data_IF_793380454524
#
_entry.id   IF_793380454524
#
_cell.length_a   1.000
_cell.length_b   1.000
_cell.length_c   1.000
_cell.angle_alpha   90.00
_cell.angle_beta   90.00
_cell.angle_gamma   90.00
#
_symmetry.space_group_name_H-M   'P 1'
#
loop_
_entity.id
_entity.type
_entity.pdbx_description
1 polymer ?
#
# COMPACT_ATOMS: atom_id res chain seq x y z
N UNK A 1 11.39 -15.93 -14.51
CA UNK A 1 11.09 -15.61 -13.51
C UNK A 1 11.79 -16.46 -12.55
N UNK A 2 13.38 -16.09 -12.17
CA UNK A 2 14.09 -17.10 -10.86
C UNK A 2 13.88 -16.71 -9.87
N UNK A 3 13.50 -17.16 -8.77
CA UNK A 3 13.62 -16.88 -7.27
C UNK A 3 15.15 -17.15 -6.72
N UNK A 4 15.83 -15.73 -7.09
CA UNK A 4 17.22 -15.88 -6.27
C UNK A 4 16.70 -15.17 -4.61
N UNK A 5 18.37 -14.95 -4.14
CA UNK A 5 18.40 -14.29 -2.96
C UNK A 5 17.84 -12.66 -3.04
N UNK A 6 17.71 -12.13 -3.92
CA UNK A 6 17.37 -10.42 -4.26
C UNK A 6 15.92 -10.50 -4.29
N UNK A 7 14.73 -11.39 -4.65
CA UNK A 7 14.10 -11.61 -4.86
C UNK A 7 13.25 -11.88 -4.06
N UNK A 8 13.78 -13.18 -2.95
CA UNK A 8 13.56 -13.48 -1.43
C UNK A 8 13.78 -12.46 0.00
N UNK A 9 14.29 -11.84 -0.42
CA UNK A 9 14.73 -10.58 0.18
C UNK A 9 13.53 -9.91 -0.31
N UNK A 10 13.28 -9.39 -1.40
CA UNK A 10 12.08 -8.64 -1.90
C UNK A 10 11.20 -8.88 -1.37
N UNK A 11 10.36 -10.27 -1.27
CA UNK A 11 9.42 -10.58 -0.81
C UNK A 11 9.18 -10.61 0.69
N UNK A 12 9.96 -10.65 1.30
CA UNK A 12 10.39 -10.20 2.51
C UNK A 12 10.25 -8.75 3.51
N UNK A 13 11.20 -8.36 2.68
CA UNK A 13 10.85 -7.00 2.91
C UNK A 13 9.83 -6.40 1.93
N UNK A 14 8.56 -6.41 1.52
CA UNK A 14 7.89 -6.05 0.64
C UNK A 14 6.48 -6.06 1.38
N UNK A 15 6.57 -7.58 2.29
CA UNK A 15 5.54 -8.25 2.80
C UNK A 15 5.88 -7.03 4.10
N UNK A 16 6.97 -6.79 5.06
CA UNK A 16 6.86 -5.59 5.84
C UNK A 16 6.65 -4.37 5.72
N UNK A 17 7.35 -3.80 4.54
CA UNK A 17 6.70 -2.43 4.23
C UNK A 17 5.45 -2.49 3.79
N UNK A 18 4.48 -3.16 2.76
CA UNK A 18 3.31 -2.89 2.53
C UNK A 18 2.17 -3.22 3.46
N UNK A 19 2.48 -4.27 4.46
CA UNK A 19 1.82 -4.62 5.58
C UNK A 19 1.92 -3.62 6.48
N UNK A 20 2.77 -2.72 6.77
CA UNK A 20 2.67 -1.61 7.85
C UNK A 20 1.50 -0.29 7.74
N UNK A 21 1.31 -0.49 6.34
CA UNK A 21 0.35 0.48 6.12
C UNK A 21 -1.28 -0.27 6.56
N UNK A 22 -1.48 -1.65 6.82
CA UNK A 22 -2.62 -1.90 7.02
C UNK A 22 -3.05 -1.75 8.28
N UNK A 23 -2.55 -1.42 9.80
CA UNK A 23 -3.22 -1.60 10.84
C UNK A 23 -3.75 -0.26 10.59
N UNK A 24 -3.73 1.17 10.22
CA UNK A 24 -4.25 2.20 10.17
C UNK A 24 -5.56 1.88 9.42
N UNK A 25 -5.30 1.37 7.94
CA UNK A 25 -6.60 0.40 7.32
C UNK A 25 -7.68 0.59 8.80
N UNK A 26 -7.63 -0.85 9.84
CA UNK A 26 -7.71 -1.75 10.46
C UNK A 26 -8.45 -0.90 11.21
N UNK A 27 -7.39 0.41 12.00
CA UNK A 27 -7.98 1.26 13.13
C UNK A 27 -9.17 2.18 12.54
N UNK A 28 -9.17 2.65 11.31
CA UNK A 28 -10.36 3.28 10.79
C UNK A 28 -11.23 2.90 10.54
N UNK A 29 -11.66 1.32 10.70
CA UNK A 29 -12.65 0.23 10.28
C UNK A 29 -13.09 0.23 12.00
N UNK A 30 -12.59 -0.20 12.64
CA UNK A 30 -12.58 -0.28 14.08
C UNK A 30 -13.28 1.19 15.38
N UNK A 31 -12.57 2.13 14.89
CA UNK A 31 -12.83 3.19 15.52
C UNK A 31 -13.81 4.19 15.13
N UNK A 32 -14.02 4.20 14.21
CA UNK A 32 -15.60 4.89 13.06
C UNK A 32 -14.51 6.49 12.94
N UNK A 33 -13.01 6.64 12.96
CA UNK A 33 -12.84 7.94 12.87
C UNK A 33 -11.76 7.75 12.09
N UNK A 34 -11.41 8.76 10.86
CA UNK A 34 -10.59 9.28 10.05
C UNK A 34 -9.50 10.80 10.35
N UNK A 35 -10.53 11.70 11.07
CA UNK A 35 -10.01 13.24 11.44
C UNK A 35 -8.47 13.11 11.31
N UNK A 36 -7.98 12.15 11.85
CA UNK A 36 -6.40 13.15 12.17
C UNK A 36 -5.51 11.94 10.95
N UNK A 37 -6.47 11.71 10.13
CA UNK A 37 -5.62 10.86 9.36
C UNK A 37 -5.37 11.88 7.59
N UNK A 38 -4.33 12.19 7.62
CA UNK A 38 -3.67 12.88 6.30
C UNK A 38 -4.14 12.35 4.92
N UNK A 39 -5.18 12.52 4.36
CA UNK A 39 -5.34 12.58 2.77
C UNK A 39 -4.12 12.23 2.18
N UNK A 40 -3.10 13.60 1.98
CA UNK A 40 -2.14 13.71 1.18
C UNK A 40 -1.05 12.71 1.09
N UNK A 41 -1.28 12.22 2.40
CA UNK A 41 -0.11 10.79 2.72
C UNK A 41 -0.37 9.72 2.12
N UNK A 42 -1.76 9.53 2.46
CA UNK A 42 -1.99 8.33 1.23
C UNK A 42 -2.61 8.38 -0.31
N UNK A 43 -2.21 9.66 -0.34
CA UNK A 43 -2.31 9.52 -2.06
C UNK A 43 -0.59 9.41 -2.28
N UNK A 44 -0.28 10.36 -1.49
CA UNK A 44 1.17 10.03 -2.25
C UNK A 44 1.94 8.30 -2.10
N UNK A 45 1.18 7.79 -1.07
CA UNK A 45 1.64 6.07 -1.09
C UNK A 45 0.26 5.43 -2.44
N UNK A 46 -0.46 5.98 -2.75
CA UNK A 46 -0.93 4.93 -3.56
C UNK A 46 -0.57 5.60 -4.95
N UNK A 47 0.11 6.73 -5.65
CA UNK A 47 0.72 6.96 -6.45
C UNK A 47 2.27 6.46 -6.85
N UNK A 48 2.97 6.15 -5.56
CA UNK A 48 4.06 5.95 -5.74
C UNK A 48 4.17 4.51 -5.56
N UNK A 49 2.77 3.99 -4.53
CA UNK A 49 2.93 2.03 -5.50
C UNK A 49 2.50 1.93 -6.51
N UNK A 50 1.82 2.88 -7.32
CA UNK A 50 1.20 2.47 -9.02
C UNK A 50 2.28 2.69 -9.71
N UNK A 51 3.50 3.84 -9.80
CA UNK A 51 4.73 3.63 -9.74
C UNK A 51 6.01 2.94 -9.79
N UNK A 52 5.96 2.41 -8.69
CA UNK A 52 6.74 1.38 -8.35
C UNK A 52 6.33 -0.15 -8.82
N UNK A 53 4.94 -0.52 -8.90
CA UNK A 53 4.18 -1.65 -9.80
C UNK A 53 4.91 -2.04 -11.00
N UNK A 54 4.19 -0.30 -11.71
CA UNK A 54 4.74 -0.38 -12.97
C UNK A 54 6.02 -0.49 -13.51
N UNK A 55 7.17 0.49 -12.61
CA UNK A 55 8.70 -0.48 -12.41
C UNK A 55 9.18 -1.87 -12.68
N UNK A 56 8.07 -2.33 -11.29
CA UNK A 56 8.23 -3.68 -11.13
C UNK A 56 8.15 -4.44 -12.39
N UNK A 57 6.57 -4.16 -12.72
CA UNK A 57 6.47 -5.13 -14.47
C UNK A 57 7.29 -4.82 -15.67
N UNK A 58 8.34 -3.45 -15.77
CA UNK A 58 9.24 -3.35 -16.73
C UNK A 58 10.48 -3.96 -16.49
N UNK A 59 10.57 -4.30 -14.89
CA UNK A 59 12.25 -4.89 -14.26
C UNK A 59 11.74 -6.35 -14.42
N UNK A 60 10.33 -6.86 -14.65
CA UNK A 60 10.15 -8.20 -14.51
C UNK A 60 10.48 -8.35 -12.94
N UNK A 61 10.03 -7.96 -12.01
CA UNK A 61 10.45 -8.20 -10.62
C UNK A 61 9.28 -8.51 -9.26
N UNK A 62 8.85 -9.88 -9.78
CA UNK A 62 7.32 -10.20 -8.68
C UNK A 62 7.15 -9.38 -7.86
N UNK A 63 8.13 -9.27 -6.61
CA UNK A 63 8.24 -8.84 -5.30
C UNK A 63 7.65 -7.88 -5.14
N UNK A 64 8.16 -6.78 -6.22
CA UNK A 64 8.36 -5.37 -6.53
C UNK A 64 6.37 -5.02 -6.72
N UNK A 65 5.99 -6.04 -8.02
CA UNK A 65 4.91 -6.10 -8.25
C UNK A 65 3.81 -6.29 -7.86
N UNK A 66 3.77 -7.81 -6.82
CA UNK A 66 2.92 -7.62 -5.53
C UNK A 66 2.84 -6.76 -4.51
N UNK A 67 3.62 -6.42 -4.10
CA UNK A 67 3.79 -5.71 -2.92
C UNK A 67 3.32 -4.42 -3.45
N UNK A 68 3.65 -3.67 -4.17
CA UNK A 68 3.31 -2.37 -4.41
C UNK A 68 1.62 -2.37 -5.07
N UNK A 69 1.15 -3.32 -5.54
CA UNK A 69 -0.04 -3.59 -5.78
C UNK A 69 -1.04 -3.39 -4.20
N UNK A 70 -0.39 -4.40 -3.54
CA UNK A 70 -0.85 -4.53 -1.94
C UNK A 70 -0.89 -3.20 -1.09
N UNK A 71 0.11 -2.53 -1.14
CA UNK A 71 0.11 -1.46 -0.92
C UNK A 71 -0.86 -0.42 -1.29
N UNK A 72 -1.32 -0.45 -2.37
CA UNK A 72 -2.00 0.40 -3.72
C UNK A 72 -3.26 0.29 -3.23
N UNK A 73 -4.07 -0.97 -2.93
CA UNK A 73 -4.80 -1.20 -2.41
C UNK A 73 -5.34 -0.55 -0.82
N UNK A 74 -4.43 -1.31 -0.21
CA UNK A 74 -4.67 -0.62 1.21
C UNK A 74 -4.63 0.95 1.18
N UNK A 75 -3.71 1.76 0.51
CA UNK A 75 -3.75 2.96 0.56
C UNK A 75 -5.20 3.81 0.10
N UNK A 76 -5.90 3.35 -1.05
CA UNK A 76 -6.99 2.72 -1.68
C UNK A 76 -8.39 3.71 -0.73
N UNK A 77 -8.10 1.94 -0.01
CA UNK A 77 -8.76 1.54 1.21
C UNK A 77 -8.88 2.44 2.51
N UNK A 78 -7.75 3.37 2.61
CA UNK A 78 -8.03 4.53 3.47
C UNK A 78 -8.30 6.03 3.12
N UNK A 79 -7.97 5.83 2.08
CA UNK A 79 -8.73 7.25 1.37
C UNK A 79 -10.41 6.96 1.29
N UNK A 80 -10.58 6.02 0.77
CA UNK A 80 -11.74 5.60 0.44
C UNK A 80 -13.03 6.11 1.53
N UNK A 81 -12.11 5.10 2.73
CA UNK A 81 -13.08 5.38 4.38
C UNK A 81 -12.60 6.75 5.13
N UNK A 82 -11.44 7.47 4.23
CA UNK A 82 -11.71 9.04 4.80
C UNK A 82 -12.66 10.26 4.59
N UNK A 83 -12.69 9.52 3.15
CA UNK A 83 -13.34 10.66 2.31
C UNK A 83 -14.48 10.20 2.30
N UNK A 84 -15.51 8.70 2.59
CA UNK A 84 -16.81 8.67 3.06
C UNK A 84 -17.24 9.06 4.52
N UNK A 85 -16.53 9.60 5.57
CA UNK A 85 -16.22 9.76 7.07
C UNK A 85 -16.46 11.52 6.85
N UNK A 86 -15.47 11.84 6.18
CA UNK A 86 -15.85 13.46 5.99
C UNK A 86 -17.02 14.10 5.06
N UNK A 87 -17.97 12.92 4.52
CA UNK A 87 -18.88 13.32 3.35
C UNK A 87 -20.42 13.41 4.86
N UNK A 88 -20.24 12.80 6.11
CA UNK A 88 -20.94 12.74 7.07
C UNK A 88 -20.99 13.95 8.31
#
# INVERSE_FOLDING_TARGET
>A
MQIDLAEALGLVAGFVGAFAFAPQAFKILRDGDASGVSALTYMMVFAGAVLWGSYGVMRGAPSIMLWNAVAAGLAAMVLILKFRRLSR
#
